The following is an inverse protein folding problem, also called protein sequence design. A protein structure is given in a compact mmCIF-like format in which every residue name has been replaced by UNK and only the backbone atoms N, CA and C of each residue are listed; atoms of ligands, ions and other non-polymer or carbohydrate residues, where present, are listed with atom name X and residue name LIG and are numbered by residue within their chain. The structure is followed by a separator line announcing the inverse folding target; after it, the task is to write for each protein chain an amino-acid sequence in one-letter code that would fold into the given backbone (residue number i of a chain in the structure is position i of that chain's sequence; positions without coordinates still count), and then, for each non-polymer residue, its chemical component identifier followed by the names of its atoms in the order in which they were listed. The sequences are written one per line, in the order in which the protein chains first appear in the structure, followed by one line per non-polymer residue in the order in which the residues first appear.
data_IF_519738864804
#
_entry.id   IF_519738864804
#
_cell.length_a   1.000
_cell.length_b   1.000
_cell.length_c   1.000
_cell.angle_alpha   90.00
_cell.angle_beta   90.00
_cell.angle_gamma   90.00
#
_symmetry.space_group_name_H-M   'P 1'
#
loop_
_entity.id
_entity.type
_entity.pdbx_description
1 polymer ?
#
# COMPACT_ATOMS: atom_id res chain seq x y z
N UNK A 1 -5.90 -75.89 -15.96
CA UNK A 1 -5.56 -76.67 -17.28
C UNK A 1 -5.48 -75.31 -18.00
N UNK A 2 -4.31 -74.89 -18.55
CA UNK A 2 -3.93 -73.66 -19.45
C UNK A 2 -5.20 -73.27 -20.82
N UNK A 3 -5.14 -72.07 -21.20
CA UNK A 3 -5.56 -71.45 -22.58
C UNK A 3 -5.94 -69.90 -22.60
N UNK A 4 -5.68 -69.14 -22.10
CA UNK A 4 -4.68 -68.48 -23.35
C UNK A 4 -5.40 -67.94 -24.69
N UNK A 5 -5.31 -66.57 -25.03
CA UNK A 5 -4.98 -66.13 -26.73
C UNK A 5 -6.28 -64.97 -26.46
N UNK A 6 -6.16 -63.73 -26.82
CA UNK A 6 -5.40 -62.91 -27.36
C UNK A 6 -5.79 -62.22 -27.83
N UNK A 7 -5.29 -60.23 -27.62
CA UNK A 7 -5.64 -59.57 -28.91
C UNK A 7 -7.14 -58.88 -29.06
N UNK A 8 -7.20 -57.74 -28.91
CA UNK A 8 -6.77 -56.14 -29.67
C UNK A 8 -6.47 -54.83 -28.78
N UNK A 9 -5.17 -54.42 -29.41
CA UNK A 9 -4.66 -53.19 -29.27
C UNK A 9 -5.31 -52.27 -30.15
N UNK A 10 -5.85 -50.74 -29.44
CA UNK A 10 -5.76 -49.63 -29.97
C UNK A 10 -5.03 -48.81 -29.13
N UNK A 11 -4.23 -48.43 -29.41
CA UNK A 11 -3.81 -46.69 -29.07
C UNK A 11 -3.90 -45.76 -29.34
N UNK A 12 -4.56 -44.87 -28.53
CA UNK A 12 -5.01 -43.39 -29.16
C UNK A 12 -3.91 -42.51 -28.41
N UNK A 13 -3.21 -42.35 -29.07
CA UNK A 13 -2.25 -41.47 -28.68
C UNK A 13 -3.18 -39.68 -28.50
N UNK A 14 -3.19 -39.06 -27.32
CA UNK A 14 -3.77 -37.84 -26.91
C UNK A 14 -2.42 -37.43 -26.16
N UNK A 15 -1.01 -37.01 -26.99
CA UNK A 15 -0.49 -36.07 -26.61
C UNK A 15 -1.43 -34.90 -25.75
N UNK A 16 -1.65 -34.91 -24.97
CA UNK A 16 -1.78 -33.48 -24.00
C UNK A 16 -0.41 -32.87 -23.44
N UNK A 17 0.36 -32.33 -24.21
CA UNK A 17 1.30 -31.29 -23.76
C UNK A 17 0.62 -30.64 -22.55
N UNK A 18 0.30 -30.99 -21.77
CA UNK A 18 0.16 -29.80 -20.89
C UNK A 18 1.95 -28.55 -20.97
N UNK A 19 1.45 -27.89 -21.74
CA UNK A 19 2.40 -26.79 -21.86
C UNK A 19 2.16 -26.07 -20.67
N UNK A 20 3.39 -26.65 -19.20
CA UNK A 20 3.53 -25.45 -18.20
C UNK A 20 3.60 -24.18 -19.01
N UNK A 21 2.68 -23.44 -18.83
CA UNK A 21 2.92 -22.08 -18.61
C UNK A 21 3.02 -22.27 -16.93
N UNK A 22 4.22 -21.86 -16.91
CA UNK A 22 4.57 -21.00 -15.34
C UNK A 22 4.81 -19.69 -15.27
N UNK A 23 3.18 -19.29 -15.12
CA UNK A 23 2.75 -18.63 -14.81
C UNK A 23 3.23 -18.58 -13.15
N UNK A 24 4.21 -17.76 -13.26
CA UNK A 24 4.38 -16.81 -11.33
C UNK A 24 3.58 -17.22 -10.61
N UNK A 25 3.78 -18.09 -9.67
CA UNK A 25 2.85 -18.48 -8.51
C UNK A 25 2.78 -17.21 -7.42
N UNK A 26 2.28 -16.32 -8.16
CA UNK A 26 1.88 -15.18 -6.96
C UNK A 26 1.78 -16.21 -5.67
N UNK A 27 2.58 -16.12 -4.52
CA UNK A 27 2.62 -16.28 -2.92
C UNK A 27 1.01 -15.63 -2.52
N UNK A 28 0.19 -16.73 -2.04
CA UNK A 28 -0.94 -16.25 -1.91
C UNK A 28 -0.82 -15.16 -0.60
N UNK A 29 -1.23 -14.14 -0.31
CA UNK A 29 -1.47 -12.97 0.50
C UNK A 29 -2.52 -13.63 1.83
N UNK A 30 -1.26 -13.47 3.21
CA UNK A 30 -1.05 -13.69 4.55
C UNK A 30 -2.95 -13.57 4.56
N UNK A 31 -3.48 -14.36 5.66
CA UNK A 31 -4.85 -14.44 5.93
C UNK A 31 -4.53 -13.93 7.72
N UNK A 32 -3.29 -14.09 8.52
CA UNK A 32 -2.92 -13.58 9.33
C UNK A 32 -2.28 -12.93 9.67
N UNK A 33 -2.05 -12.47 10.78
CA UNK A 33 -1.08 -11.77 11.23
C UNK A 33 0.64 -11.70 11.02
N UNK A 34 1.76 -11.32 10.54
CA UNK A 34 3.05 -11.70 10.46
C UNK A 34 3.54 -11.22 12.00
N UNK A 35 2.86 -10.61 12.69
CA UNK A 35 3.20 -10.01 13.68
C UNK A 35 3.64 -10.97 15.00
N UNK A 36 3.78 -11.02 16.20
CA UNK A 36 4.51 -12.51 17.11
C UNK A 36 4.11 -11.67 18.66
N UNK A 37 3.18 -12.47 19.24
CA UNK A 37 2.45 -11.97 20.59
C UNK A 37 3.70 -11.26 21.44
N UNK A 38 4.79 -11.75 21.67
CA UNK A 38 5.79 -11.28 22.20
C UNK A 38 6.36 -9.77 22.02
N UNK A 39 6.02 -9.13 20.89
CA UNK A 39 6.50 -8.28 20.20
C UNK A 39 5.37 -6.75 20.46
N UNK A 40 3.96 -7.43 20.96
CA UNK A 40 3.17 -6.88 20.59
C UNK A 40 3.16 -4.80 21.23
N UNK A 41 3.77 -5.32 22.28
CA UNK A 41 3.85 -3.97 23.09
C UNK A 41 5.27 -3.78 23.12
N UNK A 42 6.40 -3.65 22.16
CA UNK A 42 7.70 -3.44 21.82
C UNK A 42 7.96 -2.81 20.78
N UNK A 43 8.85 -2.23 21.28
CA UNK A 43 9.16 -1.55 19.55
C UNK A 43 10.03 -2.72 18.23
N UNK A 44 10.31 -3.64 18.82
CA UNK A 44 10.24 -4.87 17.78
C UNK A 44 8.85 -5.55 17.42
N UNK A 45 9.06 -6.24 16.13
CA UNK A 45 7.97 -6.56 15.35
C UNK A 45 7.75 -6.00 13.93
N UNK A 46 6.04 -6.15 13.38
CA UNK A 46 6.40 -6.14 11.94
C UNK A 46 5.31 -4.52 12.08
N UNK A 47 5.57 -3.90 11.27
CA UNK A 47 5.32 -2.46 11.27
C UNK A 47 4.75 -2.70 9.13
N UNK A 48 3.83 -2.65 8.90
CA UNK A 48 3.23 -1.97 7.40
C UNK A 48 2.81 -0.78 7.38
N UNK A 49 3.31 -0.21 6.15
CA UNK A 49 3.05 1.40 5.45
C UNK A 49 2.36 1.73 3.90
N UNK A 50 1.94 2.32 3.81
CA UNK A 50 1.91 2.78 2.04
C UNK A 50 2.77 4.33 1.70
N UNK A 51 2.95 4.45 0.89
CA UNK A 51 3.47 5.64 0.27
C UNK A 51 2.54 6.17 -0.90
N UNK A 52 1.84 7.44 -0.99
CA UNK A 52 1.56 7.95 -1.98
C UNK A 52 2.41 9.23 -2.28
N UNK A 53 2.81 9.47 -3.75
CA UNK A 53 3.08 10.49 -5.03
C UNK A 53 2.28 10.50 -5.70
N UNK A 54 2.84 11.49 -6.48
CA UNK A 54 1.73 12.18 -7.98
C UNK A 54 1.89 10.94 -9.00
N UNK A 55 3.61 10.24 -8.78
CA UNK A 55 3.90 9.46 -9.79
C UNK A 55 4.36 8.50 -9.25
N UNK A 56 4.11 8.18 -7.72
CA UNK A 56 4.84 6.96 -7.20
C UNK A 56 4.38 6.19 -6.22
N UNK A 57 3.58 5.10 -6.18
CA UNK A 57 2.97 4.54 -5.34
C UNK A 57 3.46 3.36 -4.77
N UNK A 58 3.27 2.90 -3.44
CA UNK A 58 3.66 1.44 -3.35
C UNK A 58 2.98 1.27 -1.79
N UNK A 59 3.57 0.00 -1.08
CA UNK A 59 3.75 -0.46 0.16
C UNK A 59 5.31 -1.30 0.67
N UNK A 60 5.29 -0.84 1.74
CA UNK A 60 6.27 -1.55 2.66
C UNK A 60 5.58 -2.31 3.87
N UNK A 61 6.97 -3.43 4.30
CA UNK A 61 6.93 -3.71 5.43
C UNK A 61 8.58 -3.72 5.94
N UNK A 62 8.12 -3.23 7.72
CA UNK A 62 9.68 -2.92 8.29
C UNK A 62 9.17 -4.49 9.38
N UNK A 63 10.46 -5.19 8.98
CA UNK A 63 10.67 -6.15 10.44
C UNK A 63 11.86 -5.97 11.28
N UNK A 64 11.21 -5.60 12.54
CA UNK A 64 12.83 -5.66 13.66
C UNK A 64 12.79 -6.45 14.26
N UNK A 65 13.84 -7.45 13.84
CA UNK A 65 14.50 -8.63 14.94
C UNK A 65 13.99 -8.43 16.46
N UNK A 66 13.34 -9.04 17.54
CA UNK A 66 13.38 -9.26 18.81
C UNK A 66 14.83 -9.29 19.67
N UNK A 67 15.72 -10.08 18.31
CA UNK A 67 17.07 -9.98 19.70
C UNK A 67 17.97 -8.86 19.00
N UNK A 68 18.31 -8.64 20.11
CA UNK A 68 19.65 -7.43 19.59
C UNK A 68 20.86 -7.87 19.49
N UNK A 69 21.33 -7.61 18.71
CA UNK A 69 23.20 -8.06 17.78
C UNK A 69 23.85 -7.73 18.72
N UNK A 70 24.12 -7.19 19.81
CA UNK A 70 24.76 -6.77 21.02
C UNK A 70 24.27 -7.38 22.59
N UNK A 71 25.05 -6.27 23.40
CA UNK A 71 24.28 -6.52 25.01
C UNK A 71 24.40 -5.59 25.94
N UNK A 72 24.68 -4.41 24.95
CA UNK A 72 24.64 -3.37 25.87
C UNK A 72 23.54 -1.83 25.61
N UNK A 73 23.65 -0.82 26.40
CA UNK A 73 22.28 0.18 26.00
C UNK A 73 22.63 1.09 24.78
N UNK A 74 22.28 1.19 23.38
CA UNK A 74 22.87 1.59 22.32
C UNK A 74 22.82 0.46 21.28
N UNK A 75 22.82 -1.07 21.50
CA UNK A 75 22.45 -1.90 20.44
C UNK A 75 21.66 -1.61 19.84
N UNK A 76 22.28 -2.51 18.48
CA UNK A 76 21.49 -2.28 16.89
C UNK A 76 20.33 -3.71 17.36
N UNK A 77 19.31 -3.69 16.69
CA UNK A 77 18.50 -4.74 15.97
C UNK A 77 18.47 -5.30 14.43
N UNK A 78 18.54 -6.26 14.31
CA UNK A 78 18.95 -6.19 12.58
C UNK A 78 16.95 -6.04 12.46
N UNK A 79 17.37 -4.90 11.06
CA UNK A 79 16.26 -4.58 10.71
C UNK A 79 15.73 -5.03 9.12
N UNK A 80 14.69 -5.56 8.72
CA UNK A 80 14.31 -5.49 7.06
C UNK A 80 12.93 -4.77 6.57
N UNK A 81 13.28 -4.05 5.71
CA UNK A 81 12.52 -3.30 4.65
C UNK A 81 12.06 -4.21 3.46
N UNK A 82 10.99 -4.35 2.81
CA UNK A 82 9.97 -5.13 2.07
C UNK A 82 9.32 -3.97 1.60
N UNK A 83 9.82 -3.95 0.09
CA UNK A 83 8.47 -3.10 -0.17
C UNK A 83 7.99 -3.38 -1.91
N UNK A 84 7.32 -2.98 -2.03
CA UNK A 84 6.23 -2.82 -3.53
C UNK A 84 6.07 -1.84 -3.85
N UNK A 85 7.10 -1.01 -4.78
CA UNK A 85 6.59 0.17 -5.71
C UNK A 85 6.29 -0.06 -7.06
N UNK A 86 5.56 0.55 -7.44
CA UNK A 86 5.04 -0.06 -8.88
C UNK A 86 5.28 -1.02 -9.52
N UNK A 87 5.23 -2.30 -8.88
CA UNK A 87 5.05 -3.45 -8.92
C UNK A 87 6.53 -4.31 -8.96
N UNK A 88 7.46 -3.38 -8.68
CA UNK A 88 8.74 -3.76 -8.18
C UNK A 88 9.22 -4.05 -6.78
N UNK A 89 9.53 -5.37 -6.52
CA UNK A 89 9.06 -5.80 -4.81
C UNK A 89 10.82 -5.88 -4.83
N UNK A 90 11.29 -5.65 -3.69
CA UNK A 90 12.63 -5.16 -3.02
C UNK A 90 12.79 -5.55 -1.78
N UNK A 91 13.88 -6.30 -0.85
CA UNK A 91 14.04 -6.00 0.00
C UNK A 91 15.34 -5.80 0.61
N UNK A 92 15.75 -5.09 1.90
CA UNK A 92 17.19 -4.41 2.06
C UNK A 92 17.00 -5.07 3.70
N UNK A 93 17.75 -5.41 3.80
CA UNK A 93 18.67 -5.46 5.50
C UNK A 93 19.35 -4.21 5.57
N UNK A 94 18.94 -3.69 7.22
CA UNK A 94 19.41 -2.34 7.62
C UNK A 94 19.76 -2.67 9.47
N UNK A 95 19.71 -1.62 9.99
CA UNK A 95 19.66 -1.69 11.37
C UNK A 95 18.69 -1.19 12.00
N UNK A 96 17.86 -1.34 13.15
CA UNK A 96 17.47 -0.29 13.99
C UNK A 96 18.62 -0.06 15.51
N UNK A 97 18.46 1.55 15.91
CA UNK A 97 19.66 1.59 16.59
C UNK A 97 18.30 2.33 17.96
N UNK A 98 18.48 1.60 18.79
CA UNK A 98 18.28 2.05 20.61
C UNK A 98 18.71 3.22 20.83
N UNK A 99 17.89 3.78 21.44
CA UNK A 99 18.03 5.86 21.63
C UNK A 99 17.94 5.16 23.18
N UNK A 100 18.55 6.13 23.78
CA UNK A 100 18.63 6.69 25.29
C UNK A 100 17.54 6.26 26.28
N UNK A 101 16.48 7.07 25.47
CA UNK A 101 14.86 6.67 25.76
C UNK A 101 13.89 5.58 25.58
N UNK A 102 14.97 4.61 25.13
CA UNK A 102 14.55 3.34 24.69
C UNK A 102 13.76 3.15 23.06
N UNK A 103 13.81 4.44 22.57
CA UNK A 103 12.87 4.12 21.39
C UNK A 103 14.37 3.35 20.19
N UNK A 104 13.57 2.99 19.13
CA UNK A 104 14.08 2.48 17.94
C UNK A 104 14.50 3.63 17.11
N UNK A 105 15.46 3.96 16.27
CA UNK A 105 15.81 4.56 15.23
C UNK A 105 15.96 3.62 14.28
N UNK A 106 15.21 3.55 12.90
CA UNK A 106 15.88 2.44 11.58
C UNK A 106 15.76 3.37 10.61
N UNK A 107 17.04 3.33 9.95
CA UNK A 107 16.84 3.93 8.74
C UNK A 107 17.50 2.68 7.47
N UNK A 108 16.57 3.13 6.39
CA UNK A 108 17.38 2.08 5.27
C UNK A 108 17.27 3.79 3.76
N UNK A 109 18.66 3.47 3.08
CA UNK A 109 18.40 4.23 2.00
C UNK A 109 18.78 3.38 0.55
N UNK A 110 18.35 2.98 -0.42
CA UNK A 110 17.64 2.35 -1.61
C UNK A 110 17.49 2.84 -2.53
N UNK A 111 18.09 1.96 -3.77
CA UNK A 111 17.66 2.42 -5.45
C UNK A 111 16.31 1.61 -5.88
N UNK A 112 15.10 2.42 -6.15
CA UNK A 112 14.20 1.60 -6.69
C UNK A 112 13.88 2.50 -8.11
N UNK A 113 13.89 1.66 -9.18
CA UNK A 113 13.56 1.89 -10.38
C UNK A 113 14.50 3.28 -11.02
N UNK A 114 15.74 3.53 -10.68
CA UNK A 114 16.32 4.82 -10.65
C UNK A 114 16.31 6.13 -9.76
N UNK A 115 15.58 5.89 -8.93
CA UNK A 115 15.26 7.02 -7.53
C UNK A 115 15.70 6.52 -6.35
N UNK A 116 16.42 7.09 -5.20
CA UNK A 116 16.58 7.24 -4.37
C UNK A 116 16.07 7.36 -2.97
N UNK A 117 15.45 5.73 -2.82
CA UNK A 117 14.33 6.23 -1.55
C UNK A 117 15.24 6.14 -0.25
N UNK A 118 14.86 7.18 1.01
CA UNK A 118 15.62 6.98 2.11
C UNK A 118 14.30 7.51 2.82
N UNK A 119 14.31 6.24 4.14
CA UNK A 119 13.14 5.98 4.77
C UNK A 119 14.15 6.06 6.41
N UNK A 120 13.14 6.73 7.10
CA UNK A 120 13.71 7.18 8.60
C UNK A 120 12.36 6.50 9.76
N UNK A 121 12.09 5.86 10.64
CA UNK A 121 11.08 5.62 11.55
C UNK A 121 11.51 5.49 12.74
N UNK A 122 11.29 6.09 13.44
CA UNK A 122 11.36 6.08 14.90
C UNK A 122 10.34 5.76 15.60
N UNK A 123 10.42 4.44 16.40
CA UNK A 123 9.06 3.96 17.50
C UNK A 123 9.36 3.70 18.43
N UNK A 124 8.75 4.19 19.64
CA UNK A 124 8.58 4.52 21.02
C UNK A 124 9.12 3.09 21.70
N UNK A 125 9.17 2.58 23.11
CA UNK A 125 9.70 1.50 23.32
C UNK A 125 8.48 0.65 23.51
N UNK A 126 7.16 0.91 23.67
CA UNK A 126 5.83 0.64 23.49
C UNK A 126 5.65 0.03 21.85
N UNK A 127 6.06 0.36 20.66
CA UNK A 127 6.15 0.10 19.70
C UNK A 127 5.09 0.91 18.79
N UNK A 128 4.88 2.52 19.66
CA UNK A 128 3.94 3.39 18.89
C UNK A 128 4.92 3.89 17.75
N UNK A 129 4.54 4.50 17.09
CA UNK A 129 5.65 5.32 16.04
C UNK A 129 5.37 6.53 16.69
N UNK A 130 6.32 7.38 16.48
CA UNK A 130 6.94 8.56 17.20
C UNK A 130 6.96 9.25 15.67
N UNK A 131 7.84 8.49 14.83
CA UNK A 131 7.93 9.53 13.74
C UNK A 131 7.88 8.95 12.71
N UNK A 132 7.78 8.68 11.23
CA UNK A 132 8.08 8.20 9.85
C UNK A 132 8.50 9.62 9.21
N UNK A 133 9.21 9.50 7.92
CA UNK A 133 9.32 10.21 6.82
C UNK A 133 10.08 9.24 6.05
N UNK A 134 9.57 8.91 4.84
CA UNK A 134 10.43 8.58 3.36
C UNK A 134 10.38 10.08 2.25
N UNK A 135 11.48 9.30 2.20
CA UNK A 135 12.09 10.72 0.82
C UNK A 135 12.39 9.69 -0.87
N UNK A 136 12.05 10.23 -1.85
CA UNK A 136 12.06 9.93 -3.07
C UNK A 136 13.25 11.39 -3.58
N UNK A 137 14.23 10.54 -3.88
CA UNK A 137 15.79 11.49 -4.68
C UNK A 137 15.64 13.06 -3.25
N UNK A 138 15.38 13.25 -2.99
CA UNK A 138 15.47 13.54 -1.82
C UNK A 138 14.38 15.08 -1.14
N UNK A 139 13.36 14.53 -1.91
CA UNK A 139 12.00 14.94 -1.67
C UNK A 139 11.01 14.23 -0.91
N UNK A 140 10.49 14.60 0.18
CA UNK A 140 9.68 14.14 0.77
C UNK A 140 7.98 13.97 0.23
N UNK A 141 7.76 12.30 -0.08
CA UNK A 141 6.29 11.75 -0.51
C UNK A 141 5.45 11.37 0.99
N UNK A 142 4.40 11.45 0.81
CA UNK A 142 3.40 10.98 1.42
C UNK A 142 3.44 9.35 1.79
N UNK A 143 3.17 9.14 3.27
CA UNK A 143 3.55 8.25 4.19
C UNK A 143 2.82 8.00 5.35
N UNK A 144 2.00 6.47 5.48
CA UNK A 144 1.57 6.39 6.65
C UNK A 144 1.56 4.70 6.89
N UNK A 145 2.10 4.79 8.68
CA UNK A 145 2.26 3.42 8.57
C UNK A 145 2.07 3.30 10.20
N UNK A 146 1.42 1.62 10.08
CA UNK A 146 1.07 1.22 11.57
C UNK A 146 1.97 0.05 11.97
N UNK A 147 2.13 -0.18 12.94
CA UNK A 147 2.27 -1.78 13.35
C UNK A 147 1.28 -2.75 13.59
N UNK A 148 1.71 -3.68 13.22
CA UNK A 148 0.64 -4.48 12.85
C UNK A 148 0.60 -5.89 14.63
N UNK A 149 -0.56 -6.14 15.13
CA UNK A 149 -0.69 -7.01 16.27
C UNK A 149 -0.43 -8.37 15.95
N UNK A 150 -0.10 -9.18 16.82
CA UNK A 150 -0.35 -10.72 16.92
C UNK A 150 -1.95 -11.31 16.86
N UNK A 151 -2.86 -10.56 16.98
CA UNK A 151 -4.32 -10.27 16.83
C UNK A 151 -5.22 -9.84 15.89
N UNK A 152 -4.63 -9.12 15.18
CA UNK A 152 -4.73 -7.80 14.18
C UNK A 152 -4.43 -8.23 12.99
N UNK A 153 -4.61 -8.47 11.67
CA UNK A 153 -4.38 -8.47 10.65
C UNK A 153 -4.43 -6.80 10.19
N UNK A 154 -3.13 -6.60 9.41
CA UNK A 154 -2.77 -5.13 9.12
C UNK A 154 -2.58 -5.52 7.68
N UNK A 155 -3.42 -4.86 6.71
CA UNK A 155 -3.68 -4.98 5.01
C UNK A 155 -3.01 -4.09 4.75
N UNK A 156 -2.18 -4.21 3.72
CA UNK A 156 -1.88 -2.85 2.99
C UNK A 156 -2.49 -2.57 1.32
N UNK A 157 -2.45 -1.34 0.95
CA UNK A 157 -3.65 -1.75 -0.50
C UNK A 157 -3.06 -0.29 -1.22
N UNK A 158 -2.71 -0.66 -2.69
CA UNK A 158 -2.68 0.36 -3.46
C UNK A 158 -4.09 0.37 -4.48
N UNK A 159 -3.61 1.67 -5.33
CA UNK A 159 -5.22 1.87 -6.03
C UNK A 159 -4.82 3.16 -6.68
N UNK A 160 -5.88 3.44 -7.65
CA UNK A 160 -6.12 4.62 -8.32
C UNK A 160 -7.06 4.96 -8.13
N UNK A 161 -7.41 6.37 -8.29
CA UNK A 161 -8.30 7.45 -8.44
C UNK A 161 -8.86 8.50 -9.50
N UNK A 162 -9.71 8.53 -10.35
CA UNK A 162 -9.91 9.48 -11.36
C UNK A 162 -10.94 10.11 -11.21
N UNK A 163 -11.21 11.44 -11.62
CA UNK A 163 -12.51 12.14 -11.36
C UNK A 163 -12.60 13.43 -12.07
N UNK A 164 -14.05 13.94 -12.13
CA UNK A 164 -13.84 15.36 -13.00
C UNK A 164 -14.05 16.67 -11.92
N UNK A 165 -12.94 17.34 -12.44
CA UNK A 165 -13.46 18.74 -11.40
C UNK A 165 -14.24 19.69 -12.28
N UNK A 166 -15.11 20.38 -11.54
CA UNK A 166 -16.33 20.67 -11.82
C UNK A 166 -16.69 22.21 -11.37
N UNK A 167 -15.84 23.02 -12.29
CA UNK A 167 -15.58 24.23 -11.75
C UNK A 167 -16.82 25.03 -12.72
N UNK A 168 -17.49 26.07 -12.09
CA UNK A 168 -18.15 27.25 -13.18
C UNK A 168 -17.52 27.81 -13.79
N UNK A 169 -16.41 27.99 -13.99
CA UNK A 169 -15.98 28.71 -14.25
C UNK A 169 -14.90 27.66 -15.71
N UNK A 170 -15.30 26.80 -15.97
CA UNK A 170 -14.84 25.98 -17.25
C UNK A 170 -15.73 26.03 -18.18
N UNK A 171 -15.14 26.79 -19.14
CA UNK A 171 -16.22 26.79 -20.25
C UNK A 171 -16.64 25.26 -21.21
N UNK A 172 -17.60 25.61 -21.69
CA UNK A 172 -17.98 24.12 -22.68
C UNK A 172 -17.21 23.78 -23.34
N UNK A 173 -17.24 22.04 -23.38
CA UNK A 173 -16.17 21.60 -24.21
C UNK A 173 -14.97 21.80 -23.74
N UNK A 174 -14.57 22.26 -22.47
CA UNK A 174 -13.47 21.92 -21.63
C UNK A 174 -13.43 20.78 -20.82
N UNK A 175 -11.97 20.25 -19.81
CA UNK A 175 -12.11 19.47 -18.42
C UNK A 175 -11.36 19.92 -17.97
N UNK A 176 -11.65 19.27 -17.17
CA UNK A 176 -10.39 19.06 -15.68
C UNK A 176 -10.44 17.62 -14.77
N UNK A 177 -9.17 17.05 -15.40
CA UNK A 177 -9.32 15.73 -14.64
C UNK A 177 -8.84 15.56 -13.64
N UNK A 178 -9.20 14.98 -12.57
CA UNK A 178 -8.24 14.50 -11.27
C UNK A 178 -7.72 13.16 -11.65
N UNK A 179 -6.50 12.74 -10.82
CA UNK A 179 -6.36 11.08 -11.05
C UNK A 179 -4.67 11.25 -10.46
N UNK A 180 -5.10 10.03 -9.93
CA UNK A 180 -3.92 9.85 -9.36
C UNK A 180 -3.73 8.52 -8.12
N UNK A 181 -3.07 8.11 -7.24
CA UNK A 181 -2.63 7.22 -6.57
C UNK A 181 -3.38 7.49 -4.99
N UNK A 182 -4.02 6.13 -4.59
CA UNK A 182 -4.95 5.99 -3.29
C UNK A 182 -4.80 4.48 -2.93
N UNK A 183 -3.88 5.07 -1.43
CA UNK A 183 -3.35 3.72 -0.45
C UNK A 183 -3.60 4.18 0.71
N UNK A 184 -3.67 2.59 1.04
CA UNK A 184 -4.00 3.10 2.64
C UNK A 184 -4.28 1.38 3.34
N UNK A 185 -4.03 1.78 4.58
CA UNK A 185 -4.11 0.54 5.53
C UNK A 185 -5.78 0.44 5.79
N UNK A 186 -5.45 -1.19 6.25
CA UNK A 186 -6.58 -1.70 6.94
C UNK A 186 -6.46 -2.10 8.17
N UNK A 187 -6.78 -1.80 9.50
CA UNK A 187 -6.92 -2.91 10.56
C UNK A 187 -7.77 -3.28 10.99
N UNK A 188 -8.79 -3.85 11.23
CA UNK A 188 -9.64 -5.02 11.39
C UNK A 188 -10.73 -3.77 10.69
N UNK A 189 -11.92 -3.42 11.36
CA UNK A 189 -12.67 -2.12 10.50
C UNK A 189 -12.49 -0.18 10.69
N UNK A 190 -10.77 -0.48 10.99
CA UNK A 190 -10.67 1.07 10.48
C UNK A 190 -9.74 1.12 8.85
N UNK A 191 -9.76 1.93 8.17
CA UNK A 191 -9.10 2.27 7.27
C UNK A 191 -8.17 3.78 7.43
N UNK A 192 -7.10 4.07 7.26
CA UNK A 192 -6.19 5.38 6.55
C UNK A 192 -5.54 4.93 5.71
N UNK A 193 -5.70 6.39 4.91
CA UNK A 193 -4.97 6.24 4.17
C UNK A 193 -4.16 7.89 3.48
N UNK A 194 -3.84 7.76 2.11
CA UNK A 194 -3.24 8.85 1.45
C UNK A 194 -3.89 8.78 0.21
N UNK A 195 -3.70 10.10 -0.27
CA UNK A 195 -4.20 10.46 -2.14
C UNK A 195 -2.80 11.05 -2.40
N UNK A 196 -2.18 11.40 -3.80
CA UNK A 196 -1.73 11.80 -3.95
C UNK A 196 -2.02 11.79 -5.63
N UNK A 197 -2.41 12.92 -6.36
CA UNK A 197 -2.37 13.16 -7.74
C UNK A 197 -2.37 14.53 -8.56
N UNK A 198 -2.65 14.51 -9.67
CA UNK A 198 -2.48 15.67 -9.95
C UNK A 198 -3.82 15.68 -11.22
N UNK A 199 -3.86 17.21 -11.46
CA UNK A 199 -4.80 17.69 -12.21
C UNK A 199 -4.38 17.56 -14.29
N UNK A 200 -5.35 17.42 -14.98
CA UNK A 200 -5.13 16.73 -16.41
C UNK A 200 -6.36 18.01 -17.02
N UNK A 201 -5.86 18.69 -17.91
CA UNK A 201 -7.12 19.68 -18.48
C UNK A 201 -6.46 19.32 -20.47
N UNK A 202 -7.59 19.83 -20.87
CA UNK A 202 -7.46 20.15 -22.13
C UNK A 202 -7.97 21.96 -22.83
N UNK A 203 -7.96 22.67 -21.25
CA UNK A 203 -7.92 24.47 -21.44
C UNK A 203 -6.92 24.91 -21.94
N UNK A 204 -6.95 25.75 -22.35
CA UNK A 204 -5.70 27.16 -23.04
C UNK A 204 -5.28 27.16 -21.27
N UNK A 205 -3.76 27.36 -21.78
CA UNK A 205 -3.18 27.65 -20.12
C UNK A 205 -3.23 29.19 -19.55
N UNK A 206 -4.30 30.04 -20.26
CA UNK A 206 -4.49 31.25 -20.18
C UNK A 206 -6.01 31.49 -19.35
N UNK A 207 -6.70 29.99 -18.89
CA UNK A 207 -8.43 30.55 -18.28
C UNK A 207 -8.01 29.03 -17.06
N UNK A 208 -6.74 28.17 -17.32
CA UNK A 208 -6.51 27.60 -16.40
C UNK A 208 -5.18 26.88 -16.10
N UNK A 209 -4.54 26.84 -15.03
CA UNK A 209 -3.49 26.57 -14.30
C UNK A 209 -3.52 25.05 -13.85
N UNK A 210 -3.22 23.89 -14.20
CA UNK A 210 -3.75 22.79 -13.10
C UNK A 210 -2.98 23.13 -11.94
N UNK A 211 -3.75 21.97 -10.90
CA UNK A 211 -2.68 22.22 -9.59
C UNK A 211 -2.05 20.57 -10.11
N UNK A 212 -0.46 20.56 -9.50
CA UNK A 212 -0.37 19.21 -10.07
C UNK A 212 0.10 18.89 -8.66
N UNK A 213 -0.38 18.87 -7.50
CA UNK A 213 0.18 18.69 -6.39
C UNK A 213 -1.10 18.90 -5.29
N UNK A 214 -2.25 18.11 -6.13
CA UNK A 214 -3.01 17.44 -4.99
C UNK A 214 -2.75 16.22 -4.17
N UNK A 215 -2.42 16.28 -2.69
CA UNK A 215 -2.27 15.52 -1.67
C UNK A 215 -2.53 15.66 -0.43
N UNK A 216 -3.48 14.10 0.49
CA UNK A 216 -4.10 14.51 1.66
C UNK A 216 -4.45 13.07 2.15
N UNK A 217 -5.03 13.19 3.40
CA UNK A 217 -4.92 11.89 4.31
C UNK A 217 -6.11 11.91 4.16
N UNK A 218 -6.72 10.44 4.56
CA UNK A 218 -8.13 10.34 4.71
C UNK A 218 -8.46 9.17 5.61
N UNK A 219 -9.13 9.12 6.14
CA UNK A 219 -9.70 8.04 7.36
C UNK A 219 -11.10 7.03 6.99
N UNK A 220 -11.19 6.13 7.12
CA UNK A 220 -12.78 4.95 6.62
C UNK A 220 -13.04 4.09 7.95
N UNK A 221 -13.96 4.09 8.03
CA UNK A 221 -15.02 2.33 8.54
C UNK A 221 -15.43 1.54 7.45
N UNK A 222 -15.11 0.03 7.99
CA UNK A 222 -15.24 -1.02 7.11
C UNK A 222 -16.77 -1.47 7.92
N UNK A 223 -17.56 -1.60 6.88
CA UNK A 223 -19.03 -2.18 8.10
C UNK A 223 -19.17 -3.65 6.68
N UNK A 224 -18.92 -4.62 6.75
CA UNK A 224 -19.27 -5.72 6.46
C UNK A 224 -18.39 -5.77 5.01
N UNK A 225 -19.44 -5.54 3.91
CA UNK A 225 -18.23 -5.73 2.35
C UNK A 225 -18.43 -3.59 2.35
N UNK A 226 -18.66 -2.83 2.68
CA UNK A 226 -18.86 -1.25 2.70
C UNK A 226 -18.16 -0.93 3.41
N UNK A 227 -17.27 0.32 2.59
CA UNK A 227 -16.42 1.38 2.89
C UNK A 227 -17.20 2.44 2.90
N UNK A 228 -16.92 3.52 4.05
CA UNK A 228 -17.25 4.71 4.18
C UNK A 228 -16.16 5.63 4.54
N UNK A 229 -15.29 7.00 3.64
CA UNK A 229 -14.44 7.37 3.96
C UNK A 229 -14.71 8.90 4.63
N UNK A 230 -13.77 9.29 5.52
CA UNK A 230 -14.28 10.41 6.43
C UNK A 230 -12.33 10.79 5.31
N UNK A 231 -12.96 12.63 4.50
CA UNK A 231 -11.14 12.74 4.14
C UNK A 231 -10.90 14.00 4.99
N UNK A 232 -9.65 14.52 5.55
CA UNK A 232 -9.20 15.55 6.16
C UNK A 232 -9.76 16.63 5.24
N UNK A 233 -10.49 17.59 5.87
CA UNK A 233 -10.56 19.51 5.59
C UNK A 233 -11.36 19.08 4.22
N UNK A 234 -11.88 20.02 4.03
CA UNK A 234 -12.77 20.17 2.58
C UNK A 234 -12.67 19.42 1.35
N UNK A 235 -13.00 18.11 2.24
CA UNK A 235 -12.77 16.66 0.73
C UNK A 235 -14.50 16.38 0.59
N UNK A 236 -14.38 15.80 -0.68
CA UNK A 236 -16.04 15.38 -0.94
C UNK A 236 -16.74 14.59 0.51
N UNK A 237 -17.92 15.35 0.37
CA UNK A 237 -18.92 15.34 1.41
C UNK A 237 -19.61 13.28 1.26
N UNK A 238 -19.23 13.17 0.00
CA UNK A 238 -19.55 11.64 0.25
C UNK A 238 -18.84 10.91 -0.67
N UNK A 239 -18.37 9.71 0.13
CA UNK A 239 -17.04 8.98 -0.17
C UNK A 239 -17.64 7.37 0.59
N UNK A 240 -17.85 6.80 -0.71
CA UNK A 240 -18.31 5.16 -0.48
C UNK A 240 -17.84 4.73 -1.47
N UNK A 241 -17.64 2.81 -0.85
CA UNK A 241 -16.94 1.92 -1.68
C UNK A 241 -17.09 0.44 -1.16
N UNK A 242 -16.51 -0.64 -2.09
CA UNK A 242 -17.13 -1.79 -1.59
C UNK A 242 -15.54 -2.36 -1.24
N UNK A 243 -14.85 -3.55 -0.52
CA UNK A 243 -14.22 -4.64 -0.25
C UNK A 243 -15.11 -5.77 -1.19
N UNK A 244 -14.38 -6.40 -1.76
CA UNK A 244 -14.98 -7.77 -2.12
C UNK A 244 -13.29 -8.79 -2.24
N UNK A 245 -12.76 -9.36 -1.88
CA UNK A 245 -11.46 -10.29 -1.32
C UNK A 245 -10.49 -8.83 -0.91
N UNK A 246 -10.06 -9.51 -1.92
CA UNK A 246 -8.45 -8.52 -2.22
C UNK A 246 -8.62 -7.34 -3.20
N UNK A 247 -9.84 -6.72 -3.15
CA UNK A 247 -10.38 -5.55 -4.08
C UNK A 247 -10.94 -5.06 -3.38
N UNK A 248 -10.89 -3.62 -4.03
CA UNK A 248 -11.84 -2.36 -3.62
C UNK A 248 -12.38 -1.35 -4.38
N UNK A 249 -13.64 -0.82 -4.45
CA UNK A 249 -13.44 0.16 -5.84
C UNK A 249 -14.90 0.79 -4.68
N UNK A 250 -15.11 2.03 -5.59
CA UNK A 250 -15.88 3.21 -5.11
C UNK A 250 -16.00 4.30 -5.61
N UNK A 251 -16.70 5.50 -5.26
CA UNK A 251 -16.97 6.34 -5.82
C UNK A 251 -16.84 7.63 -5.07
N UNK A 252 -16.51 8.47 -5.08
CA UNK A 252 -16.52 10.36 -4.27
C UNK A 252 -17.35 11.49 -4.90
N UNK A 253 -18.49 12.03 -4.12
CA UNK A 253 -18.88 13.64 -4.90
C UNK A 253 -18.58 14.63 -3.95
N UNK A 254 -18.63 15.22 -4.29
CA UNK A 254 -18.92 16.61 -3.80
C UNK A 254 -20.80 17.38 -3.70
N UNK A 255 -20.86 17.57 -2.73
CA UNK A 255 -22.30 17.93 -2.57
C UNK A 255 -23.07 19.18 -3.45
N UNK A 256 -21.84 20.01 -3.80
CA UNK A 256 -22.54 21.29 -4.63
C UNK A 256 -22.01 20.71 -5.93
N UNK A 257 -21.62 18.74 -5.90
CA UNK A 257 -21.50 18.85 -7.58
C UNK A 257 -20.21 19.37 -8.41
N UNK A 258 -19.44 19.82 -7.28
CA UNK A 258 -18.29 20.83 -8.08
C UNK A 258 -17.18 19.58 -8.44
N UNK A 259 -17.08 18.38 -8.12
CA UNK A 259 -16.34 17.52 -8.42
C UNK A 259 -17.05 16.39 -7.91
N UNK A 260 -16.54 14.94 -8.69
CA UNK A 260 -16.88 13.79 -8.90
C UNK A 260 -15.75 12.44 -9.55
N UNK A 261 -16.08 11.62 -8.35
CA UNK A 261 -14.91 10.69 -9.20
C UNK A 261 -15.18 8.88 -8.64
N UNK A 262 -14.37 7.97 -9.10
CA UNK A 262 -14.86 6.94 -8.59
C UNK A 262 -12.79 6.43 -8.43
N UNK A 263 -12.74 5.57 -7.98
CA UNK A 263 -11.45 5.06 -7.38
C UNK A 263 -11.33 3.28 -7.05
N UNK A 264 -10.22 2.76 -7.39
CA UNK A 264 -9.95 1.61 -6.96
C UNK A 264 -9.00 1.36 -6.65
N UNK A 265 -8.98 -0.55 -6.06
CA UNK A 265 -7.16 -0.90 -5.24
C UNK A 265 -7.35 -2.24 -5.53
N UNK A 266 -6.20 -3.06 -4.97
CA UNK A 266 -5.78 -4.17 -4.66
C UNK A 266 -5.27 -4.43 -3.56
N UNK A 267 -5.56 -5.55 -2.78
CA UNK A 267 -4.13 -5.83 -1.84
C UNK A 267 -2.98 -5.59 -1.78
N UNK A 268 -2.13 -5.42 -1.15
CA UNK A 268 -0.46 -5.98 -1.71
C UNK A 268 0.01 -6.06 -0.47
N UNK A 269 1.15 -7.01 -0.78
CA UNK A 269 1.92 -7.76 0.28
C UNK A 269 2.97 -7.16 1.14
#
# INVERSE_FOLDING_TARGET
MKKLVLLLLIPLLFFACDMSSDGDKETPLTATPDAQTEDDDKATGVYKGVIADSDTSGTYKIEIDSTPLGRSVGDSYKATLYMEVDGTTISKEGTATEQSDGSLKVTFSLTIVGSVFDFDLTVSSSGDISSVSVKMDGEEIGTTVKKESSTTLLEAWEGTYEGNVHNSSIPDGYYVKNTGTWNFLIEGNKLEGLYSGKETTNMPAEYYTPDLSQKGNYTGLIIGDSITLEMADDGPEICSGQKTGDSVNGTWSFDDGSSDGSWKGTRSR
#
